data_IF_183646710393
#
_entry.id   IF_183646710393
#
_cell.length_a   1.000
_cell.length_b   1.000
_cell.length_c   1.000
_cell.angle_alpha   90.00
_cell.angle_beta   90.00
_cell.angle_gamma   90.00
#
_symmetry.space_group_name_H-M   'P 1'
#
loop_
_entity.id
_entity.type
_entity.pdbx_description
1 polymer ?
#
# COMPACT_ATOMS: atom_id res chain seq x y z
N UNK A 1 -13.20 1.93 0.99
CA UNK A 1 -13.05 0.41 1.28
C UNK A 1 -12.25 0.10 2.59
N UNK A 2 -12.18 1.39 3.40
CA UNK A 2 -10.75 1.10 4.43
C UNK A 2 -10.24 -0.28 5.36
N UNK A 3 -11.23 -1.65 5.08
CA UNK A 3 -11.05 -2.88 5.95
C UNK A 3 -10.16 -3.74 4.99
N UNK A 4 -10.20 -3.50 3.91
CA UNK A 4 -9.63 -4.64 3.26
C UNK A 4 -8.07 -4.95 3.35
N UNK A 5 -6.98 -3.95 3.72
CA UNK A 5 -5.92 -3.87 3.78
C UNK A 5 -5.43 -4.77 5.20
N UNK A 6 -6.34 -4.35 6.11
CA UNK A 6 -5.79 -4.92 7.58
C UNK A 6 -6.76 -6.28 7.61
N UNK A 7 -7.40 -7.07 7.03
CA UNK A 7 -7.68 -8.37 6.99
C UNK A 7 -6.85 -8.71 6.12
N UNK A 8 -6.36 -8.56 4.79
CA UNK A 8 -5.20 -9.27 4.17
C UNK A 8 -3.91 -9.10 4.96
N UNK A 9 -3.34 -8.02 6.32
CA UNK A 9 -2.58 -8.02 7.08
C UNK A 9 -2.50 -9.07 7.76
N UNK A 10 -3.51 -9.16 8.46
CA UNK A 10 -4.32 -10.02 9.42
C UNK A 10 -3.87 -11.79 9.02
N UNK A 11 -4.37 -11.76 7.51
CA UNK A 11 -4.34 -13.29 6.79
C UNK A 11 -2.77 -13.51 6.80
N UNK A 12 -1.84 -12.52 6.46
CA UNK A 12 -0.67 -12.20 6.26
C UNK A 12 0.42 -13.30 7.54
N UNK A 13 -0.14 -12.52 8.45
CA UNK A 13 0.32 -12.73 9.61
C UNK A 13 0.23 -14.32 10.61
N UNK A 14 -1.29 -14.83 9.76
CA UNK A 14 -1.71 -15.64 10.16
C UNK A 14 -0.56 -16.63 9.27
N UNK A 15 -0.66 -16.60 8.57
CA UNK A 15 -0.37 -16.95 7.29
C UNK A 15 1.66 -17.26 6.99
N UNK A 16 2.64 -16.54 7.89
CA UNK A 16 3.52 -16.55 8.68
C UNK A 16 3.42 -17.29 10.08
N UNK A 17 3.07 -17.10 10.83
CA UNK A 17 2.75 -18.30 12.01
C UNK A 17 2.45 -19.77 11.87
N UNK A 18 1.39 -20.20 10.96
CA UNK A 18 1.42 -21.34 10.43
C UNK A 18 2.12 -22.18 9.47
N UNK A 19 2.91 -21.24 8.42
CA UNK A 19 4.23 -21.60 8.10
C UNK A 19 5.67 -22.20 8.52
N UNK A 20 5.92 -20.93 9.52
CA UNK A 20 6.94 -21.74 10.61
C UNK A 20 6.44 -22.33 10.89
N UNK A 21 5.28 -22.63 12.02
CA UNK A 21 5.28 -23.69 12.70
C UNK A 21 5.35 -25.02 12.06
N UNK A 22 4.67 -25.27 10.80
CA UNK A 22 4.54 -26.16 9.93
C UNK A 22 5.73 -26.84 9.16
N UNK A 23 6.93 -26.07 9.28
CA UNK A 23 8.39 -26.00 8.72
C UNK A 23 9.04 -25.68 9.45
N UNK A 24 8.92 -25.78 10.96
CA UNK A 24 9.83 -25.65 12.04
C UNK A 24 10.92 -26.92 12.35
N UNK A 25 10.60 -27.86 11.46
CA UNK A 25 11.84 -29.29 11.33
C UNK A 25 12.49 -28.74 10.43
N UNK A 26 12.45 -28.12 9.56
CA UNK A 26 13.30 -27.91 7.86
C UNK A 26 13.83 -26.83 8.47
N UNK A 27 15.39 -26.57 8.18
CA UNK A 27 16.44 -25.42 8.11
C UNK A 27 15.76 -24.46 7.53
N UNK A 28 14.80 -24.49 6.93
CA UNK A 28 14.33 -23.47 5.47
C UNK A 28 13.00 -23.11 5.84
N UNK A 29 12.30 -23.08 7.50
CA UNK A 29 11.43 -22.40 7.61
C UNK A 29 10.93 -21.42 7.77
N UNK A 30 11.90 -20.27 7.65
CA UNK A 30 11.65 -18.77 7.46
C UNK A 30 11.73 -18.80 5.88
N UNK A 31 11.17 -19.38 5.29
CA UNK A 31 11.43 -19.01 3.88
C UNK A 31 9.97 -19.30 3.49
N UNK A 32 9.92 -20.65 3.69
CA UNK A 32 8.32 -21.24 3.78
C UNK A 32 7.59 -20.43 3.98
N UNK A 33 7.59 -19.86 5.60
CA UNK A 33 6.44 -19.25 6.14
C UNK A 33 6.33 -17.94 5.75
N UNK A 34 7.50 -17.16 4.85
CA UNK A 34 7.71 -15.51 4.16
C UNK A 34 6.82 -16.65 2.65
N UNK A 35 6.52 -17.23 2.31
CA UNK A 35 6.22 -17.79 1.03
C UNK A 35 4.62 -17.80 1.42
N UNK A 36 4.21 -19.19 2.04
CA UNK A 36 2.81 -19.14 2.65
C UNK A 36 2.24 -17.87 3.44
N UNK A 37 2.92 -16.60 3.90
CA UNK A 37 2.31 -15.53 4.34
C UNK A 37 2.14 -14.52 2.81
N UNK A 38 2.57 -14.62 1.99
CA UNK A 38 2.54 -13.89 0.76
C UNK A 38 1.29 -14.19 -0.11
N UNK A 39 1.09 -16.07 -0.06
CA UNK A 39 -0.08 -16.44 -0.86
C UNK A 39 -1.32 -16.40 -0.04
N UNK A 40 -1.11 -16.17 1.33
CA UNK A 40 -2.53 -15.66 2.23
C UNK A 40 -2.49 -14.36 1.86
N UNK A 41 -1.87 -13.16 1.70
CA UNK A 41 -2.31 -11.64 1.95
C UNK A 41 -2.41 -11.58 0.47
N UNK A 42 -2.37 -12.19 -0.78
CA UNK A 42 -2.77 -12.07 -2.01
C UNK A 42 -3.53 -12.77 -2.47
N UNK A 43 -4.27 -13.80 -1.46
CA UNK A 43 -5.11 -15.22 -1.98
C UNK A 43 -6.85 -13.88 -1.14
N UNK A 44 -6.36 -13.02 0.24
CA UNK A 44 -7.33 -12.53 0.87
C UNK A 44 -7.40 -10.76 -0.23
N UNK A 45 -6.92 -10.47 -0.92
CA UNK A 45 -6.93 -9.31 -1.75
C UNK A 45 -5.99 -8.31 -1.30
N UNK A 46 -5.40 -8.67 -0.21
CA UNK A 46 -3.94 -7.87 -0.50
C UNK A 46 -3.22 -6.73 -1.16
N UNK A 47 -2.79 -7.72 -2.93
CA UNK A 47 -2.40 -7.41 -3.50
C UNK A 47 -3.33 -6.18 -4.70
N UNK A 48 -4.80 -6.29 -4.34
CA UNK A 48 -6.07 -5.62 -4.78
C UNK A 48 -5.36 -4.03 -4.17
N UNK A 49 -5.43 -4.57 -3.02
CA UNK A 49 -5.58 -2.88 -1.95
C UNK A 49 -4.21 -2.56 -2.10
N UNK A 50 -3.11 -2.74 -2.26
CA UNK A 50 -1.70 -1.69 -2.13
C UNK A 50 -1.98 -1.64 -3.72
N UNK A 51 -2.26 -1.41 -4.86
CA UNK A 51 -2.53 -1.18 -5.57
C UNK A 51 -3.48 0.09 -5.87
N UNK A 52 -4.27 -0.14 -5.11
CA UNK A 52 -5.51 1.08 -5.21
C UNK A 52 -4.59 1.88 -3.87
N UNK A 53 -4.52 1.82 -3.08
CA UNK A 53 -3.28 2.48 -2.39
C UNK A 53 -2.43 3.66 -3.06
N UNK A 54 -1.35 2.71 -3.85
CA UNK A 54 -0.16 3.33 -4.91
C UNK A 54 -1.13 4.03 -5.91
N UNK A 55 -2.26 3.78 -6.50
CA UNK A 55 -3.50 4.37 -7.44
C UNK A 55 -3.51 6.16 -7.02
N UNK A 56 -4.09 6.05 -5.20
CA UNK A 56 -4.53 7.02 -4.77
C UNK A 56 -3.27 7.49 -4.31
N UNK A 57 -2.03 7.16 -4.08
CA UNK A 57 -0.89 7.98 -4.06
C UNK A 57 -0.26 8.96 -5.12
N UNK A 58 -0.56 8.34 -6.57
CA UNK A 58 -0.22 8.88 -7.53
C UNK A 58 -0.98 9.90 -8.16
N UNK A 59 -2.07 9.50 -8.18
CA UNK A 59 -3.46 10.85 -8.18
C UNK A 59 -3.30 12.14 -7.49
N UNK A 60 -3.10 11.29 -5.66
CA UNK A 60 -3.05 12.91 -4.96
C UNK A 60 -1.49 13.70 -5.19
N UNK A 61 -0.32 13.14 -5.86
CA UNK A 61 0.59 13.69 -5.97
C UNK A 61 0.51 14.31 -7.93
N UNK A 62 -0.70 14.19 -8.36
CA UNK A 62 -0.71 15.11 -9.69
C UNK A 62 -1.60 16.67 -9.46
N UNK A 63 -1.98 16.42 -8.27
CA UNK A 63 -3.17 17.70 -7.57
C UNK A 63 -2.21 18.73 -7.27
N UNK A 64 -0.36 18.42 -6.24
CA UNK A 64 -0.17 19.45 -6.02
C UNK A 64 1.23 19.81 -6.88
N UNK A 65 0.57 19.82 -7.83
CA UNK A 65 1.90 20.39 -8.69
C UNK A 65 1.13 21.79 -9.84
N UNK A 66 -0.39 21.34 -9.88
CA UNK A 66 -1.21 22.14 -11.07
C UNK A 66 -1.39 23.58 -9.69
N UNK A 67 -1.70 23.64 -8.37
CA UNK A 67 -1.93 24.42 -7.85
C UNK A 67 -1.03 25.62 -7.86
N UNK A 68 0.08 25.25 -7.73
CA UNK A 68 1.35 26.37 -7.06
C UNK A 68 1.51 27.09 -8.51
N UNK A 69 1.01 26.57 -9.84
CA UNK A 69 2.08 27.86 -10.71
C UNK A 69 0.42 28.60 -11.41
N UNK A 70 -0.59 28.34 -10.78
CA UNK A 70 -1.66 29.84 -11.11
C UNK A 70 -1.67 30.76 -10.17
N UNK A 71 -1.03 30.40 -8.72
CA UNK A 71 -1.34 31.04 -7.85
C UNK A 71 -0.17 32.40 -7.46
N UNK A 72 0.61 32.76 -8.54
CA UNK A 72 1.97 33.52 -8.61
C UNK A 72 1.37 34.75 -9.65
N UNK A 73 0.68 34.36 -10.25
CA UNK A 73 0.58 35.46 -11.71
C UNK A 73 -0.87 36.46 -11.18
N UNK A 74 -1.38 36.27 -9.90
CA UNK A 74 -2.67 37.34 -9.61
C UNK A 74 -2.22 38.29 -8.91
N UNK A 75 -0.92 38.66 -7.91
CA UNK A 75 -0.57 39.78 -7.02
C UNK A 75 -0.10 40.69 -8.13
N UNK A 76 -0.07 40.87 -9.31
CA UNK A 76 0.70 41.78 -10.04
C UNK A 76 -0.55 43.18 -10.91
N UNK A 77 -1.31 42.87 -10.65
CA UNK A 77 -2.63 43.23 -11.15
C UNK A 77 -2.84 44.10 -10.90
N UNK A 78 -3.21 43.86 -9.30
CA UNK A 78 -3.96 45.35 -8.01
C UNK A 78 -2.48 46.42 -8.25
N UNK A 79 -1.29 47.04 -8.63
CA UNK A 79 -0.58 47.98 -8.28
C UNK A 79 -0.59 48.61 -9.54
N UNK A 80 -1.08 48.22 -10.27
CA UNK A 80 -1.52 49.72 -11.63
C UNK A 80 -2.51 50.14 -12.16
N UNK A 81 -3.49 50.29 -11.13
CA UNK A 81 -4.44 51.26 -11.71
C UNK A 81 -4.47 52.35 -10.40
#
# INVERSE_FOLDING_TARGET
MKQSIRFALATAGAGLAWGYLRHRRDGRAPMFAAVQALEWFVAYGGAAALLERVREGLEDAGDVEVERVTHTRQTIVDHSG
#
